data_IF_010292526400
#
_entry.id   IF_010292526400
#
_cell.length_a   1.000
_cell.length_b   1.000
_cell.length_c   1.000
_cell.angle_alpha   90.00
_cell.angle_beta   90.00
_cell.angle_gamma   90.00
#
_symmetry.space_group_name_H-M   'P 1'
#
loop_
_entity.id
_entity.type
_entity.pdbx_description
1 polymer ?
#
# COMPACT_ATOMS: atom_id res chain seq x y z
N UNK A 1 -3.98 1.82 15.33
CA UNK A 1 -2.38 2.36 14.37
C UNK A 1 -1.44 2.74 15.51
N UNK A 2 -0.58 1.52 14.72
CA UNK A 2 1.17 0.85 15.62
C UNK A 2 1.70 2.57 16.28
N UNK A 3 2.11 3.31 17.07
CA UNK A 3 3.00 3.90 17.40
C UNK A 3 2.41 5.12 17.35
N UNK A 4 2.90 6.15 16.65
CA UNK A 4 2.21 7.46 16.22
C UNK A 4 2.04 7.58 14.72
N UNK A 5 1.93 5.99 14.23
CA UNK A 5 1.32 6.25 12.68
C UNK A 5 2.62 6.65 11.81
N UNK A 6 3.26 7.63 12.37
CA UNK A 6 4.23 8.00 11.24
C UNK A 6 5.25 7.28 10.46
N UNK A 7 5.23 5.67 10.39
CA UNK A 7 5.68 5.32 9.54
C UNK A 7 5.21 5.45 8.11
N UNK A 8 6.62 5.53 7.06
CA UNK A 8 6.65 6.40 5.97
C UNK A 8 6.91 4.95 5.03
N UNK A 9 6.02 4.48 3.77
CA UNK A 9 6.01 3.48 2.82
C UNK A 9 5.82 4.15 1.80
N UNK A 10 6.17 3.95 0.77
CA UNK A 10 5.83 4.34 -0.85
C UNK A 10 4.80 3.02 -1.28
N UNK A 11 3.47 4.03 -1.60
CA UNK A 11 2.46 2.84 -2.06
C UNK A 11 2.10 2.97 -3.64
N UNK A 12 2.05 1.20 -3.63
CA UNK A 12 2.53 1.07 -5.68
C UNK A 12 0.84 -0.02 -5.53
N UNK A 13 0.03 0.58 -6.95
CA UNK A 13 -0.71 -0.08 -6.93
C UNK A 13 -0.70 -1.62 -7.62
N UNK A 14 -1.02 -2.37 -7.35
CA UNK A 14 -1.13 -3.83 -7.23
C UNK A 14 -1.30 -3.94 -9.25
N UNK A 15 -1.92 -3.59 -9.88
CA UNK A 15 -1.98 -3.69 -11.33
C UNK A 15 -0.60 -3.11 -11.85
N UNK A 16 -0.06 -1.75 -11.34
CA UNK A 16 0.82 -1.44 -11.64
C UNK A 16 2.54 -2.24 -11.70
N UNK A 17 1.76 -2.49 -10.50
CA UNK A 17 3.37 -3.90 -10.18
C UNK A 17 3.41 -5.11 -10.61
N UNK A 18 2.24 -5.60 -10.87
CA UNK A 18 2.25 -6.73 -11.54
C UNK A 18 2.37 -6.22 -13.64
N UNK A 19 2.67 -4.88 -13.90
CA UNK A 19 3.02 -4.45 -15.27
C UNK A 19 4.33 -4.49 -15.82
N UNK A 20 4.89 -4.04 -13.99
CA UNK A 20 6.46 -4.02 -14.00
C UNK A 20 7.22 -5.14 -14.30
N UNK A 21 6.73 -6.24 -13.33
CA UNK A 21 7.03 -7.85 -12.99
C UNK A 21 6.84 -8.20 -14.79
N UNK A 22 5.67 -7.83 -15.81
CA UNK A 22 5.67 -8.62 -16.68
C UNK A 22 6.84 -7.36 -18.00
N UNK A 23 7.23 -6.60 -17.72
CA UNK A 23 8.24 -5.55 -18.32
C UNK A 23 9.77 -6.32 -18.36
N UNK A 24 9.86 -6.28 -16.30
CA UNK A 24 10.96 -7.37 -16.13
C UNK A 24 11.28 -8.52 -16.43
N UNK A 25 10.31 -9.56 -16.79
CA UNK A 25 10.00 -10.74 -17.50
C UNK A 25 9.89 -10.62 -19.05
N UNK A 26 9.46 -9.64 -20.05
CA UNK A 26 10.06 -9.36 -21.50
C UNK A 26 10.97 -9.12 -22.09
N UNK A 27 11.49 -8.04 -20.99
CA UNK A 27 12.42 -7.13 -21.63
C UNK A 27 13.27 -6.81 -20.51
N UNK A 28 13.29 -7.67 -19.66
CA UNK A 28 14.47 -7.43 -18.24
C UNK A 28 15.95 -8.25 -19.31
N UNK A 29 16.88 -7.32 -18.57
CA UNK A 29 18.54 -7.65 -18.75
C UNK A 29 18.74 -8.79 -17.87
N UNK A 30 18.81 -10.66 -17.81
CA UNK A 30 19.54 -11.42 -17.20
C UNK A 30 20.59 -10.93 -15.99
N UNK A 31 20.53 -11.04 -14.70
CA UNK A 31 21.41 -10.88 -13.51
C UNK A 31 21.19 -9.47 -13.20
N UNK A 32 19.90 -9.25 -13.63
CA UNK A 32 20.02 -7.35 -12.93
C UNK A 32 18.72 -7.34 -12.79
N UNK A 33 18.51 -6.77 -11.65
CA UNK A 33 17.84 -6.24 -10.39
C UNK A 33 17.14 -5.20 -10.71
N UNK A 34 15.71 -4.96 -10.53
CA UNK A 34 14.87 -3.98 -11.08
C UNK A 34 14.29 -3.45 -9.92
N UNK A 35 14.30 -1.93 -8.94
CA UNK A 35 13.54 -1.73 -8.24
C UNK A 35 12.12 -0.83 -8.64
N UNK A 36 11.33 -1.37 -8.41
CA UNK A 36 9.50 -1.08 -8.70
C UNK A 36 9.45 -0.66 -7.55
N UNK A 37 9.20 1.23 -7.60
CA UNK A 37 8.89 2.18 -6.87
C UNK A 37 7.73 3.06 -7.76
N UNK A 38 6.57 3.57 -6.62
CA UNK A 38 5.29 4.68 -7.20
C UNK A 38 6.33 6.11 -6.89
N UNK A 39 6.87 6.40 -5.83
CA UNK A 39 7.34 7.45 -5.35
C UNK A 39 5.89 7.99 -4.50
N UNK A 40 5.06 7.23 -4.07
CA UNK A 40 4.01 8.21 -3.40
C UNK A 40 4.67 7.80 -2.00
N UNK A 41 5.17 8.05 -0.99
CA UNK A 41 5.66 7.87 0.17
C UNK A 41 4.59 8.64 1.06
N UNK A 42 3.98 7.84 2.03
CA UNK A 42 2.89 8.37 2.54
C UNK A 42 2.68 7.70 3.91
N UNK A 43 2.99 8.19 5.01
CA UNK A 43 2.57 7.31 6.60
C UNK A 43 1.28 6.92 7.08
N UNK A 44 1.01 5.96 7.51
CA UNK A 44 0.50 4.85 8.36
C UNK A 44 -1.10 5.74 8.36
N UNK A 45 -0.48 7.36 9.32
CA UNK A 45 -2.00 8.02 9.09
C UNK A 45 -2.38 8.64 9.02
N UNK A 46 -1.62 9.36 7.53
CA UNK A 46 -2.80 9.78 6.21
C UNK A 46 -3.84 8.78 5.47
N UNK A 47 -2.75 7.24 5.41
CA UNK A 47 -3.85 6.27 5.09
C UNK A 47 -4.89 5.99 5.30
N UNK A 48 -4.67 5.49 6.46
CA UNK A 48 -6.18 5.32 7.29
C UNK A 48 -7.34 6.31 7.11
N UNK A 49 -6.75 8.21 7.74
CA UNK A 49 -7.47 9.20 7.70
C UNK A 49 -8.43 8.87 5.91
N UNK A 50 -7.67 9.10 5.13
CA UNK A 50 -8.03 9.17 3.58
C UNK A 50 -8.89 8.02 3.71
N UNK A 51 -8.96 6.67 3.87
CA UNK A 51 -10.04 5.40 3.67
C UNK A 51 -10.92 6.09 4.83
N UNK A 52 -10.90 6.67 5.82
CA UNK A 52 -12.25 6.94 6.76
C UNK A 52 -12.78 8.05 5.97
N UNK A 53 -12.42 9.00 5.15
CA UNK A 53 -12.65 10.01 4.25
C UNK A 53 -13.52 9.23 3.19
N UNK A 54 -13.21 8.51 2.45
CA UNK A 54 -13.79 7.93 1.22
C UNK A 54 -14.73 7.17 1.96
N UNK A 55 -15.12 6.58 2.97
CA UNK A 55 -15.84 5.91 3.50
C UNK A 55 -16.90 6.20 4.32
N UNK A 56 -17.05 8.09 4.45
CA UNK A 56 -17.55 9.08 5.19
C UNK A 56 -17.97 8.33 6.79
N UNK A 57 -16.72 8.21 7.51
CA UNK A 57 -16.20 7.82 8.58
C UNK A 57 -15.57 8.75 9.71
N UNK A 58 -16.17 8.76 10.99
CA UNK A 58 -15.02 9.88 12.06
C UNK A 58 -13.68 9.29 12.03
N UNK A 59 -12.95 9.84 12.31
CA UNK A 59 -11.35 10.00 12.69
C UNK A 59 -10.96 9.45 14.65
N UNK A 60 -12.29 9.65 15.36
CA UNK A 60 -12.63 8.64 16.23
C UNK A 60 -12.61 7.48 16.50
N UNK A 61 -12.39 7.06 15.66
CA UNK A 61 -12.43 5.14 15.35
C UNK A 61 -10.78 4.96 15.11
N UNK A 62 -9.89 5.93 15.32
CA UNK A 62 -8.48 5.80 15.15
C UNK A 62 -7.97 5.34 16.94
N UNK A 63 -7.65 4.07 17.33
CA UNK A 63 -6.64 4.04 17.98
C UNK A 63 -5.16 3.96 17.79
N UNK A 64 -4.81 3.99 18.82
CA UNK A 64 -3.38 4.26 18.97
C UNK A 64 -2.92 3.23 19.46
N UNK A 65 -2.15 1.84 19.25
CA UNK A 65 -1.46 1.47 19.86
C UNK A 65 -0.14 1.04 20.05
N UNK A 66 1.07 0.27 21.41
CA UNK A 66 2.34 0.10 21.23
C UNK A 66 2.52 -0.25 19.92
N UNK A 67 3.81 0.51 20.05
CA UNK A 67 4.20 0.76 18.24
C UNK A 67 4.87 -1.09 18.40
N UNK A 68 5.33 -1.60 17.13
CA UNK A 68 6.26 -2.76 17.11
C UNK A 68 7.46 -2.62 17.22
N UNK A 69 7.74 -3.56 18.30
CA UNK A 69 9.42 -3.93 18.36
C UNK A 69 10.47 -3.69 16.99
N UNK A 70 11.00 -3.22 16.52
CA UNK A 70 11.85 -3.17 15.37
C UNK A 70 11.29 -2.63 14.25
N UNK A 71 10.06 -1.45 14.30
CA UNK A 71 9.05 -1.38 13.11
C UNK A 71 10.24 -0.51 12.51
N UNK A 72 10.43 -0.45 11.08
CA UNK A 72 11.46 0.64 10.30
C UNK A 72 10.46 1.88 10.16
N UNK A 73 11.29 2.72 10.49
CA UNK A 73 10.56 3.98 10.06
C UNK A 73 10.07 4.30 8.41
N UNK A 74 11.25 4.54 7.78
CA UNK A 74 10.25 4.26 6.42
C UNK A 74 11.21 3.66 5.23
N UNK A 75 10.64 3.31 4.02
CA UNK A 75 11.24 2.25 2.88
C UNK A 75 11.14 3.42 1.73
N UNK A 76 12.27 3.00 1.20
CA UNK A 76 11.86 4.34 0.25
C UNK A 76 13.06 3.94 -1.05
N UNK A 77 12.07 3.36 -2.55
CA UNK A 77 13.32 2.73 -3.55
C UNK A 77 13.22 3.80 -4.76
N UNK A 78 14.60 4.39 -5.28
CA UNK A 78 14.74 4.30 -6.10
C UNK A 78 14.63 3.54 -7.64
N UNK A 79 13.38 4.02 -8.81
CA UNK A 79 13.08 3.19 -9.47
C UNK A 79 13.83 3.49 -10.72
N UNK A 80 14.60 4.45 -11.19
CA UNK A 80 15.05 5.35 -12.55
C UNK A 80 15.73 3.90 -13.10
N UNK A 81 16.21 2.77 -12.81
CA UNK A 81 16.55 2.36 -13.55
C UNK A 81 15.69 0.92 -14.27
N UNK A 82 14.44 0.80 -14.11
CA UNK A 82 13.35 0.19 -15.07
C UNK A 82 12.94 0.98 -15.59
N UNK A 83 12.67 2.31 -15.17
CA UNK A 83 12.30 3.43 -15.97
C UNK A 83 13.00 3.85 -17.14
N UNK A 84 14.50 3.99 -16.96
CA UNK A 84 14.96 4.08 -18.20
C UNK A 84 15.35 2.98 -18.88
N UNK A 85 15.44 1.89 -18.96
CA UNK A 85 15.77 0.56 -19.44
C UNK A 85 14.78 -0.03 -20.23
N UNK A 86 13.57 -0.05 -19.07
CA UNK A 86 12.42 -1.16 -19.38
C UNK A 86 11.28 0.05 -19.75
N UNK A 87 11.29 1.22 -19.58
CA UNK A 87 9.84 2.37 -20.23
C UNK A 87 8.95 2.15 -19.20
N UNK A 88 9.03 1.55 -18.01
CA UNK A 88 8.08 1.35 -17.23
C UNK A 88 8.19 2.60 -15.96
N UNK A 89 6.61 2.85 -15.77
CA UNK A 89 6.48 4.07 -15.19
C UNK A 89 5.25 3.49 -14.61
N UNK A 90 4.61 4.07 -13.18
CA UNK A 90 3.54 3.56 -12.53
C UNK A 90 2.34 4.37 -13.74
N UNK A 91 1.05 4.05 -13.46
CA UNK A 91 -0.10 4.15 -14.28
C UNK A 91 -1.28 5.35 -13.11
N UNK A 92 -1.02 4.21 -12.38
CA UNK A 92 -2.32 4.78 -10.86
C UNK A 92 -1.60 5.67 -9.95
N UNK A 93 -1.79 6.88 -9.96
CA UNK A 93 -1.73 7.46 -8.65
C UNK A 93 -1.89 7.37 -6.96
N UNK A 94 -1.89 7.64 -6.35
CA UNK A 94 -2.22 6.87 -4.87
C UNK A 94 -3.31 7.39 -4.60
N UNK A 95 -3.68 8.82 -5.23
CA UNK A 95 -5.27 9.02 -4.41
C UNK A 95 -6.16 8.14 -5.24
N UNK A 96 -6.27 7.97 -6.70
CA UNK A 96 -6.89 7.03 -7.28
C UNK A 96 -6.83 5.53 -7.03
N UNK A 97 -5.87 5.17 -6.71
CA UNK A 97 -5.30 3.90 -5.84
C UNK A 97 -5.93 3.33 -4.57
N UNK A 98 -5.99 4.32 -3.63
CA UNK A 98 -6.66 4.23 -2.76
C UNK A 98 -7.89 4.12 -2.44
N UNK A 99 -8.70 5.21 -3.25
CA UNK A 99 -10.28 5.40 -4.07
C UNK A 99 -10.89 4.03 -4.30
N UNK A 100 -10.24 3.59 -5.52
CA UNK A 100 -10.52 2.42 -6.46
C UNK A 100 -10.19 0.83 -5.11
N UNK A 101 -9.47 0.40 -4.39
CA UNK A 101 -9.35 -0.16 -4.04
C UNK A 101 -10.28 -0.31 -2.50
N UNK A 102 -10.52 1.16 -1.98
CA UNK A 102 -11.60 1.22 -0.94
C UNK A 102 -13.14 0.74 -1.61
N UNK A 103 -13.44 1.25 -2.86
CA UNK A 103 -14.58 0.72 -3.54
C UNK A 103 -14.39 -0.49 -3.88
N UNK A 104 -13.53 -1.04 -3.83
CA UNK A 104 -13.57 -2.74 -4.55
C UNK A 104 -13.75 -3.57 -3.04
N UNK A 105 -13.21 -3.28 -1.83
CA UNK A 105 -13.41 -4.03 -0.68
C UNK A 105 -14.70 -3.76 -0.14
N UNK A 106 -15.52 -2.47 -0.54
CA UNK A 106 -16.69 -2.08 0.27
C UNK A 106 -17.77 -2.96 -0.88
N UNK A 107 -17.53 -3.43 -2.44
CA UNK A 107 -17.94 -3.52 -3.38
C UNK A 107 -18.83 -5.29 -3.39
N UNK A 108 -17.48 -6.07 -2.19
CA UNK A 108 -16.64 -7.69 -2.65
C UNK A 108 -16.97 -8.16 -1.10
N UNK A 109 -18.44 -8.05 -0.35
CA UNK A 109 -18.66 -8.85 0.92
C UNK A 109 -17.91 -10.21 1.08
N UNK A 110 -18.46 -10.69 -0.06
CA UNK A 110 -17.78 -12.10 0.49
C UNK A 110 -16.51 -12.33 -0.14
N UNK A 111 -15.87 -11.68 -0.48
CA UNK A 111 -14.40 -11.71 -0.04
C UNK A 111 -13.92 -11.19 1.31
N UNK A 112 -14.50 -10.42 1.89
CA UNK A 112 -14.46 -9.91 3.17
C UNK A 112 -14.84 -10.93 4.68
N UNK A 113 -15.68 -11.50 3.89
CA UNK A 113 -16.58 -13.12 4.82
C UNK A 113 -15.66 -14.04 4.69
N UNK A 114 -14.68 -14.02 3.83
CA UNK A 114 -13.08 -15.29 3.61
C UNK A 114 -12.18 -14.94 4.74
N UNK A 115 -12.46 -13.80 5.44
CA UNK A 115 -11.21 -13.29 6.42
C UNK A 115 -11.44 -14.30 7.56
N UNK A 116 -10.31 -15.10 8.13
CA UNK A 116 -10.46 -15.58 9.54
C UNK A 116 -11.05 -14.59 10.42
N UNK A 117 -11.91 -15.03 11.39
CA UNK A 117 -12.76 -14.10 12.63
C UNK A 117 -11.34 -13.38 13.40
N UNK A 118 -9.86 -13.71 13.49
CA UNK A 118 -9.01 -13.09 14.16
C UNK A 118 -8.43 -11.75 13.54
N UNK A 119 -8.82 -11.48 12.35
CA UNK A 119 -8.04 -9.85 11.80
C UNK A 119 -9.58 -9.33 12.04
N UNK A 120 -10.67 -9.73 12.14
CA UNK A 120 -12.18 -8.59 12.77
C UNK A 120 -12.67 -9.04 13.40
N UNK A 121 -11.53 -9.32 14.89
CA UNK A 121 -11.80 -8.81 16.29
C UNK A 121 -11.75 -7.75 16.59
N UNK A 122 -12.01 -6.93 17.92
CA UNK A 122 -12.26 -5.79 18.19
C UNK A 122 -11.02 -5.38 19.00
N UNK A 123 -10.10 -5.91 19.20
CA UNK A 123 -8.54 -5.71 19.37
C UNK A 123 -7.42 -6.69 19.00
N UNK A 124 -7.33 -6.94 17.78
CA UNK A 124 -6.38 -7.84 17.02
C UNK A 124 -5.00 -7.55 17.67
N UNK A 125 -4.52 -6.43 18.21
CA UNK A 125 -3.47 -6.07 18.83
C UNK A 125 -3.08 -6.63 20.26
N UNK A 126 -4.07 -7.21 20.41
CA UNK A 126 -3.86 -7.83 21.87
C UNK A 126 -4.16 -9.08 21.81
#
# INVERSE_FOLDING_TARGET
>A
VYGDGKNIRDWLFVDDHCDAILQALLNGKTGESYNISAGNEVDNLTIVNKILSIMDKPSDLIEFVEDRPGHDLRYSLDSSKIGKELGWLPKINFEDGIAKTTSWYLSNDSWIDSFPDSVTKSTPWK
#
